data_IF_727909420549
#
_entry.id   IF_727909420549
#
_cell.length_a   1.000
_cell.length_b   1.000
_cell.length_c   1.000
_cell.angle_alpha   90.00
_cell.angle_beta   90.00
_cell.angle_gamma   90.00
#
_symmetry.space_group_name_H-M   'P 1'
#
loop_
_entity.id
_entity.type
_entity.pdbx_description
1 polymer ?
#
# COMPACT_ATOMS: atom_id res chain seq x y z
N UNK A 1 7.14 9.05 -17.06
CA UNK A 1 7.12 8.81 -15.68
C UNK A 1 5.55 7.08 -15.41
N UNK A 2 6.32 6.89 -14.46
CA UNK A 2 5.56 5.84 -13.98
C UNK A 2 4.58 6.65 -12.82
N UNK A 3 3.40 6.47 -12.84
CA UNK A 3 2.11 6.99 -12.34
C UNK A 3 2.09 6.45 -11.02
N UNK A 4 2.55 6.69 -9.07
CA UNK A 4 2.21 6.50 -8.28
C UNK A 4 1.31 7.36 -7.36
N UNK A 5 -0.05 7.32 -6.92
CA UNK A 5 -0.77 7.87 -6.04
C UNK A 5 -1.09 7.24 -4.69
N UNK A 6 -1.41 8.11 -3.52
CA UNK A 6 -1.54 7.75 -2.31
C UNK A 6 -3.08 7.66 -2.87
N UNK A 7 -4.23 6.70 -2.25
CA UNK A 7 -5.39 6.77 -2.50
C UNK A 7 -6.16 6.87 -0.99
N UNK A 8 -5.41 6.30 0.21
CA UNK A 8 -5.82 6.17 1.27
C UNK A 8 -4.36 5.94 2.49
N UNK A 9 -4.78 6.71 3.37
CA UNK A 9 -3.93 6.45 4.89
C UNK A 9 -4.21 6.72 5.98
N UNK A 10 -4.67 5.63 6.71
CA UNK A 10 -5.22 5.71 7.75
C UNK A 10 -3.56 5.23 8.85
N UNK A 11 -3.21 6.51 9.90
CA UNK A 11 -1.74 6.37 10.62
C UNK A 11 -2.81 6.60 12.17
N UNK A 12 -2.37 6.10 13.02
CA UNK A 12 -2.37 5.53 14.46
C UNK A 12 -1.25 5.25 15.51
N UNK A 13 -2.11 5.73 16.90
CA UNK A 13 -1.01 5.41 17.67
C UNK A 13 -1.04 4.26 18.65
N UNK A 14 -0.15 3.85 18.57
CA UNK A 14 -0.33 2.26 19.21
C UNK A 14 0.67 2.25 20.75
N UNK A 15 1.52 3.03 20.73
CA UNK A 15 2.41 3.48 21.69
C UNK A 15 2.67 4.58 21.99
N UNK A 16 3.09 4.80 23.08
CA UNK A 16 3.84 6.02 23.49
C UNK A 16 5.58 6.49 22.30
N UNK A 17 5.02 7.76 21.29
CA UNK A 17 5.78 7.81 20.24
C UNK A 17 5.94 7.06 19.20
N UNK A 18 4.88 5.64 19.52
CA UNK A 18 4.93 4.43 18.04
C UNK A 18 3.85 4.35 17.39
N UNK A 19 3.62 4.62 16.17
CA UNK A 19 2.68 4.44 15.03
C UNK A 19 2.52 3.29 14.28
N UNK A 20 1.09 2.93 13.94
CA UNK A 20 0.92 1.89 13.08
C UNK A 20 0.44 3.11 11.52
N UNK A 21 0.96 2.35 11.11
CA UNK A 21 0.15 2.33 9.58
C UNK A 21 -0.42 1.67 8.36
N UNK A 22 -1.89 2.03 7.49
CA UNK A 22 -2.04 1.61 6.29
C UNK A 22 -1.66 2.22 5.63
N UNK A 23 -1.44 1.86 4.34
CA UNK A 23 -1.61 2.78 2.81
C UNK A 23 -2.14 1.86 1.86
N UNK A 24 -2.89 2.72 1.07
CA UNK A 24 -3.09 2.11 -0.06
C UNK A 24 -3.14 3.11 -1.40
N UNK A 25 -2.47 2.59 -2.07
CA UNK A 25 -1.84 3.51 -3.76
C UNK A 25 -2.36 2.49 -5.03
N UNK A 26 -2.10 3.81 -5.74
CA UNK A 26 -3.05 3.02 -7.46
C UNK A 26 -1.47 3.10 -8.16
N UNK A 27 -1.36 2.49 -9.00
CA UNK A 27 -0.11 2.62 -10.12
C UNK A 27 -0.15 1.72 -11.56
N UNK A 28 0.55 2.11 -12.44
CA UNK A 28 0.70 1.37 -13.64
C UNK A 28 1.76 0.74 -13.39
N UNK A 29 2.73 0.87 -12.49
CA UNK A 29 3.66 0.23 -12.25
C UNK A 29 3.69 -0.97 -11.97
N UNK A 30 3.56 -2.63 -12.92
CA UNK A 30 3.57 -3.45 -12.06
C UNK A 30 4.72 -4.28 -11.32
N UNK A 31 5.86 -3.41 -11.58
CA UNK A 31 7.11 -3.83 -10.60
C UNK A 31 7.19 -3.15 -9.46
N UNK A 32 6.65 -2.37 -8.57
CA UNK A 32 5.95 -1.79 -7.74
C UNK A 32 5.36 -2.90 -6.46
N UNK A 33 6.23 -2.82 -5.59
CA UNK A 33 5.73 -4.34 -4.57
C UNK A 33 5.99 -3.45 -3.20
N UNK A 34 5.37 -3.82 -2.31
CA UNK A 34 5.21 -3.54 -0.36
C UNK A 34 6.32 -3.42 -0.20
N UNK A 35 7.28 -3.91 -0.44
CA UNK A 35 8.68 -3.34 0.13
C UNK A 35 9.51 -2.55 -0.34
N UNK A 36 9.48 -2.21 -1.31
CA UNK A 36 9.77 -0.98 -1.26
C UNK A 36 9.27 0.05 -0.98
N UNK A 37 7.88 0.01 -0.98
CA UNK A 37 6.97 1.41 -0.12
C UNK A 37 7.75 1.36 1.22
N UNK A 38 7.25 0.19 1.83
CA UNK A 38 8.16 -0.37 3.46
C UNK A 38 9.84 0.71 3.63
N UNK A 39 10.59 0.43 2.52
CA UNK A 39 11.61 0.50 2.75
C UNK A 39 11.86 2.21 2.51
N UNK A 40 10.64 2.95 1.53
CA UNK A 40 10.86 3.97 1.42
C UNK A 40 10.20 5.07 2.84
N UNK A 41 9.54 4.28 3.53
CA UNK A 41 9.41 4.90 4.69
C UNK A 41 9.62 4.43 5.87
N UNK A 42 10.82 4.20 5.81
CA UNK A 42 11.97 3.49 6.66
C UNK A 42 12.55 4.38 7.50
N UNK A 43 12.26 5.92 6.84
CA UNK A 43 12.63 6.93 7.64
C UNK A 43 12.40 7.61 8.73
N UNK A 44 11.14 6.57 8.75
CA UNK A 44 10.34 6.92 10.05
C UNK A 44 10.56 5.86 10.92
N UNK A 45 11.15 5.71 11.55
CA UNK A 45 11.45 5.56 13.14
C UNK A 45 10.49 5.07 13.95
N UNK A 46 9.08 5.70 13.99
CA UNK A 46 8.15 5.61 14.85
C UNK A 46 6.80 5.18 14.52
N UNK A 47 7.16 4.52 12.90
CA UNK A 47 6.10 3.65 12.64
C UNK A 47 6.51 2.32 12.91
N UNK A 48 5.90 1.55 13.68
CA UNK A 48 6.27 0.12 13.94
C UNK A 48 5.92 -1.17 13.25
N UNK A 49 4.71 -0.84 12.06
CA UNK A 49 4.28 -1.55 12.03
C UNK A 49 3.24 -0.95 10.62
N UNK A 50 3.73 -1.57 9.18
CA UNK A 50 2.98 -0.95 8.00
C UNK A 50 2.29 -2.19 7.18
N UNK A 51 1.04 -2.06 6.77
CA UNK A 51 0.22 -2.92 6.04
C UNK A 51 0.12 -1.83 5.12
N UNK A 52 0.42 -2.20 3.37
CA UNK A 52 0.41 -1.48 2.15
C UNK A 52 -0.37 -2.67 1.44
N UNK A 53 -1.49 -2.01 0.85
CA UNK A 53 -2.19 -2.23 -0.24
C UNK A 53 -1.45 -1.48 -1.86
N UNK A 54 -1.35 -2.41 -2.63
CA UNK A 54 -1.10 -1.89 -4.18
C UNK A 54 -2.27 -2.29 -5.37
N UNK A 55 -2.72 -0.97 -5.79
CA UNK A 55 -3.57 -1.24 -6.57
C UNK A 55 -3.80 -1.23 -7.69
N UNK A 56 -3.57 -2.02 -9.14
CA UNK A 56 -2.68 -1.56 -10.42
C UNK A 56 -3.73 -1.15 -11.30
N UNK A 57 -3.64 -0.31 -12.53
CA UNK A 57 -4.90 0.45 -12.70
C UNK A 57 -4.89 -0.48 -14.25
N UNK A 58 -4.51 -1.64 -14.31
CA UNK A 58 -4.76 -2.71 -14.98
C UNK A 58 -5.87 -3.67 -15.09
N UNK A 59 -7.04 -3.75 -15.32
CA UNK A 59 -7.95 -4.59 -14.86
C UNK A 59 -7.17 -6.15 -14.76
N UNK A 60 -7.48 -6.85 -13.94
CA UNK A 60 -6.68 -8.47 -13.72
C UNK A 60 -8.16 -8.91 -14.47
N UNK A 61 -8.03 -9.96 -15.32
CA UNK A 61 -9.09 -10.67 -15.94
C UNK A 61 -9.35 -11.57 -14.25
N UNK A 62 -10.87 -11.12 -13.74
CA UNK A 62 -11.35 -11.93 -12.68
C UNK A 62 -12.16 -13.02 -13.22
N UNK A 63 -12.42 -14.24 -13.17
CA UNK A 63 -13.25 -14.80 -14.04
C UNK A 63 -14.39 -14.76 -12.72
N UNK A 64 -15.67 -14.71 -13.14
CA UNK A 64 -16.73 -14.75 -12.33
C UNK A 64 -17.61 -16.70 -11.84
N UNK A 65 -17.48 -16.38 -11.03
CA UNK A 65 -16.93 -18.43 -10.30
C UNK A 65 -19.30 -18.49 -10.59
N UNK A 66 -19.74 -17.44 -10.75
CA UNK A 66 -21.57 -17.95 -10.61
C UNK A 66 -21.96 -18.05 -12.08
N UNK A 67 -21.63 -18.26 -12.60
CA UNK A 67 -22.25 -19.01 -14.30
C UNK A 67 -22.51 -20.72 -13.67
N UNK A 68 -23.65 -20.68 -13.24
CA UNK A 68 -24.39 -21.93 -13.00
C UNK A 68 -25.83 -21.95 -12.68
#
# INVERSE_FOLDING_TARGET
PKHVEITDIHVWKVAKGKFSCILALETDDISLNADQIRDALSIHDEIVHISVEINTLKPVYVPRETLA
#
